data_IF_799986982953
#
_entry.id   IF_799986982953
#
_cell.length_a   1.000
_cell.length_b   1.000
_cell.length_c   1.000
_cell.angle_alpha   90.00
_cell.angle_beta   90.00
_cell.angle_gamma   90.00
#
_symmetry.space_group_name_H-M   'P 1'
#
loop_
_entity.id
_entity.type
_entity.pdbx_description
1 polymer ?
#
# COMPACT_ATOMS: atom_id res chain seq x y z
N UNK A 1 -11.98 0.25 -12.30
CA UNK A 1 -10.45 0.57 -12.50
C UNK A 1 -9.49 -0.72 -12.13
N UNK A 2 -10.20 -1.29 -10.60
CA UNK A 2 -8.98 -2.24 -10.75
C UNK A 2 -9.31 -3.85 -11.20
N UNK A 3 -10.37 -3.79 -11.24
CA UNK A 3 -10.75 -4.48 -12.60
C UNK A 3 -10.22 -4.76 -13.47
N UNK A 4 -10.12 -3.63 -13.89
CA UNK A 4 -9.34 -3.66 -15.56
C UNK A 4 -8.24 -3.54 -15.22
N UNK A 5 -7.08 -3.17 -14.39
CA UNK A 5 -5.82 -3.41 -14.03
C UNK A 5 -5.61 -5.41 -13.86
N UNK A 6 -6.32 -5.89 -13.24
CA UNK A 6 -6.13 -7.54 -12.71
C UNK A 6 -6.90 -8.32 -13.53
N UNK A 7 -7.66 -7.77 -14.54
CA UNK A 7 -8.83 -8.62 -15.13
C UNK A 7 -7.71 -9.84 -15.72
N UNK A 8 -6.40 -9.87 -16.45
CA UNK A 8 -5.96 -10.81 -16.87
C UNK A 8 -4.98 -11.64 -15.94
N UNK A 9 -5.12 -11.20 -15.09
CA UNK A 9 -3.85 -12.09 -13.98
C UNK A 9 -4.13 -13.32 -13.40
N UNK A 10 -3.25 -13.65 -13.80
CA UNK A 10 -3.28 -15.28 -12.83
C UNK A 10 -3.36 -15.30 -11.61
N UNK A 11 -3.85 -16.30 -10.66
CA UNK A 11 -3.82 -16.26 -9.55
C UNK A 11 -1.91 -15.99 -9.23
N UNK A 12 -0.91 -16.96 -9.51
CA UNK A 12 0.14 -16.61 -8.65
C UNK A 12 0.70 -15.04 -9.12
N UNK A 13 0.39 -14.30 -10.10
CA UNK A 13 0.34 -12.82 -10.27
C UNK A 13 -0.18 -12.07 -9.64
N UNK A 14 -1.49 -12.58 -8.80
CA UNK A 14 -2.32 -11.83 -8.08
C UNK A 14 -1.98 -11.77 -6.58
N UNK A 15 -1.15 -13.12 -6.14
CA UNK A 15 -0.71 -13.47 -5.03
C UNK A 15 1.13 -12.56 -4.59
N UNK A 16 1.49 -12.07 -5.70
CA UNK A 16 2.87 -11.61 -6.00
C UNK A 16 2.59 -9.97 -5.56
N UNK A 17 1.55 -9.49 -6.58
CA UNK A 17 1.53 -8.20 -6.43
C UNK A 17 0.74 -7.47 -4.96
N UNK A 18 -0.10 -8.79 -4.25
CA UNK A 18 -0.68 -8.67 -2.92
C UNK A 18 0.52 -8.88 -1.92
N UNK A 19 1.17 -9.06 -2.50
CA UNK A 19 2.76 -8.98 -1.42
C UNK A 19 3.51 -7.77 -1.88
N UNK A 20 3.30 -7.21 -2.94
CA UNK A 20 3.96 -5.72 -3.28
C UNK A 20 3.45 -4.63 -2.65
N UNK A 21 2.42 -5.16 -2.81
CA UNK A 21 1.27 -3.68 -2.19
C UNK A 21 1.31 -3.73 -0.32
N UNK A 22 1.37 -5.23 0.30
CA UNK A 22 1.71 -5.27 1.43
C UNK A 22 2.87 -4.64 2.08
N UNK A 23 3.56 -4.77 1.37
CA UNK A 23 4.99 -4.57 1.47
C UNK A 23 5.11 -3.22 0.91
N UNK A 24 4.30 -2.39 0.43
CA UNK A 24 4.59 -1.13 0.31
C UNK A 24 3.90 0.31 1.15
N UNK A 25 2.91 -0.84 1.62
CA UNK A 25 2.29 -0.49 2.97
C UNK A 25 3.10 -0.47 4.03
N UNK A 26 3.60 -1.41 4.34
CA UNK A 26 4.64 -1.22 5.54
C UNK A 26 5.42 -0.08 5.06
N UNK A 27 6.26 -0.23 4.70
CA UNK A 27 7.84 0.34 3.90
C UNK A 27 6.93 1.80 4.19
N UNK A 28 6.03 2.55 3.31
CA UNK A 28 5.56 3.65 3.88
C UNK A 28 4.63 4.16 5.10
N UNK A 29 4.28 3.22 5.23
CA UNK A 29 4.00 3.68 7.28
C UNK A 29 5.64 3.80 7.66
N UNK A 30 6.57 2.63 7.85
CA UNK A 30 7.68 3.40 8.47
C UNK A 30 8.30 4.30 8.20
N UNK A 31 8.65 4.58 6.93
CA UNK A 31 8.98 5.82 6.45
C UNK A 31 8.42 7.42 6.95
N UNK A 32 6.97 7.42 6.92
CA UNK A 32 6.31 8.10 7.35
C UNK A 32 6.56 8.15 8.82
N UNK A 33 6.91 7.21 9.38
CA UNK A 33 7.12 7.47 10.91
C UNK A 33 8.48 7.85 11.35
N UNK A 34 9.59 7.62 10.29
CA UNK A 34 11.20 7.78 10.78
C UNK A 34 11.40 9.33 10.04
N UNK A 35 10.86 9.97 8.79
CA UNK A 35 10.39 11.26 8.80
C UNK A 35 10.19 11.89 10.19
N UNK A 36 9.04 11.71 10.51
CA UNK A 36 8.15 12.67 11.94
C UNK A 36 9.11 12.66 12.50
N UNK A 37 9.69 11.10 13.07
CA UNK A 37 10.77 11.33 14.14
C UNK A 37 11.52 12.52 13.88
N UNK A 38 12.49 12.58 12.72
CA UNK A 38 13.47 13.35 12.23
C UNK A 38 13.18 14.62 12.68
N UNK A 39 12.35 15.08 11.76
CA UNK A 39 11.50 16.49 12.06
C UNK A 39 11.13 16.81 13.36
N UNK A 40 10.71 16.41 14.32
CA UNK A 40 10.53 16.53 15.67
C UNK A 40 12.17 17.09 15.80
N UNK A 41 13.21 15.66 15.97
CA UNK A 41 14.89 16.00 16.57
C UNK A 41 15.13 17.09 16.04
N UNK A 42 14.95 17.34 14.38
CA UNK A 42 16.02 18.57 14.28
C UNK A 42 15.12 19.91 14.29
N UNK A 43 13.90 20.30 14.18
CA UNK A 43 13.10 21.69 13.83
C UNK A 43 12.01 21.75 15.87
N UNK A 44 12.40 20.78 16.33
CA UNK A 44 11.70 20.81 17.91
C UNK A 44 9.63 20.42 17.55
N UNK A 45 9.25 20.21 16.29
CA UNK A 45 8.01 20.40 16.13
C UNK A 45 7.45 18.69 14.97
N UNK A 46 7.10 18.57 14.83
CA UNK A 46 6.28 18.05 13.66
C UNK A 46 5.47 18.93 12.46
N UNK A 47 5.79 18.85 11.64
CA UNK A 47 4.93 19.31 10.25
C UNK A 47 4.59 18.55 8.98
N UNK A 48 3.42 18.92 8.72
CA UNK A 48 3.23 18.12 7.48
C UNK A 48 3.71 18.52 6.13
N UNK A 49 4.66 17.83 5.81
CA UNK A 49 5.00 18.40 4.89
C UNK A 49 4.80 17.86 3.33
N UNK A 50 5.52 18.23 1.82
CA UNK A 50 4.94 17.50 1.01
C UNK A 50 5.52 16.20 0.67
N UNK A 51 6.65 15.58 1.24
CA UNK A 51 6.74 14.31 1.40
C UNK A 51 5.93 13.50 1.93
N UNK A 52 5.32 14.10 3.06
CA UNK A 52 4.55 13.35 3.82
C UNK A 52 2.75 12.74 3.25
N UNK A 53 2.28 13.56 2.24
CA UNK A 53 1.72 13.57 1.33
C UNK A 53 1.97 12.44 0.72
N UNK A 54 2.85 12.28 -0.19
CA UNK A 54 3.21 11.23 -1.21
C UNK A 54 3.24 10.02 -0.64
N UNK A 55 3.61 10.01 0.43
CA UNK A 55 3.33 8.62 1.76
C UNK A 55 1.74 8.28 2.14
N UNK A 56 1.22 9.21 2.21
CA UNK A 56 -0.18 9.41 2.69
C UNK A 56 -1.05 8.55 1.13
N UNK A 57 -0.26 9.20 0.05
CA UNK A 57 -1.03 8.65 -1.13
C UNK A 57 -0.95 7.30 -1.40
N UNK A 58 0.23 7.04 -1.41
CA UNK A 58 0.95 4.93 -1.60
C UNK A 58 0.50 4.59 -0.64
N UNK A 59 0.14 5.10 0.71
CA UNK A 59 -0.61 4.32 1.83
C UNK A 59 -1.74 4.01 1.72
N UNK A 60 -2.75 5.22 1.04
CA UNK A 60 -4.41 5.24 0.43
C UNK A 60 -4.35 3.82 -0.63
N UNK A 61 -3.23 4.04 -1.51
CA UNK A 61 -3.58 3.44 -2.97
C UNK A 61 -2.86 1.89 -2.48
N UNK A 62 -1.98 1.35 -1.62
CA UNK A 62 -2.08 0.44 -1.27
C UNK A 62 -2.87 -0.38 -0.34
N UNK A 63 -3.47 0.43 0.36
CA UNK A 63 -4.52 0.01 0.95
C UNK A 63 -5.82 -0.04 0.24
N UNK A 64 -6.10 -0.04 -0.75
CA UNK A 64 -7.34 0.17 -1.70
C UNK A 64 -7.10 -1.42 -2.45
N UNK A 65 -5.69 -2.02 -2.71
CA UNK A 65 -5.33 -2.24 -3.93
C UNK A 65 -5.12 -4.00 -2.75
N UNK A 66 -4.67 -3.70 -1.89
CA UNK A 66 -4.53 -5.00 -1.05
C UNK A 66 -6.13 -5.57 -0.33
N UNK A 67 -6.86 -5.04 -0.02
CA UNK A 67 -8.14 -4.87 0.05
C UNK A 67 -8.85 -5.99 -1.30
N UNK A 68 -8.86 -4.93 -2.29
CA UNK A 68 -9.42 -5.78 -3.81
C UNK A 68 -8.94 -6.79 -3.79
N UNK A 69 -7.13 -7.21 -3.90
CA UNK A 69 -7.25 -8.38 -4.47
C UNK A 69 -7.21 -9.47 -3.53
N UNK A 70 -7.21 -9.29 -1.92
CA UNK A 70 -7.29 -9.77 -1.00
C UNK A 70 -8.81 -10.72 -1.33
N UNK A 71 -10.50 -9.98 -1.61
CA UNK A 71 -11.47 -10.11 -1.73
C UNK A 71 -11.36 -10.51 -3.27
N UNK A 72 -10.72 -10.84 -4.47
CA UNK A 72 -10.63 -11.25 -5.62
C UNK A 72 -9.83 -12.75 -5.63
N UNK A 73 -8.73 -13.00 -4.47
CA UNK A 73 -8.17 -14.43 -4.47
C UNK A 73 -9.11 -15.00 -3.84
N UNK A 74 -9.83 -14.82 -2.50
CA UNK A 74 -11.30 -15.55 -2.57
C UNK A 74 -12.19 -16.37 -3.19
N UNK A 75 -12.27 -15.18 -3.81
CA UNK A 75 -14.10 -15.39 -5.09
C UNK A 75 -12.96 -16.36 -6.08
N UNK A 76 -11.36 -16.60 -6.24
CA UNK A 76 -11.21 -17.04 -7.37
C UNK A 76 -10.87 -18.73 -6.54
N UNK A 77 -10.42 -18.35 -5.33
CA UNK A 77 -10.31 -20.30 -4.53
C UNK A 77 -11.58 -20.77 -4.19
N UNK A 78 -12.57 -20.07 -4.56
CA UNK A 78 -14.34 -20.97 -4.30
C UNK A 78 -14.95 -21.42 -5.28
N UNK A 79 -14.15 -20.93 -6.53
CA UNK A 79 -14.13 -21.52 -7.85
C UNK A 79 -13.36 -22.46 -8.63
N UNK A 80 -12.62 -23.22 -7.93
CA UNK A 80 -11.56 -24.80 -7.59
C UNK A 80 -12.46 -25.53 -6.73
#
# INVERSE_FOLDING_TARGET
MLDSIYENFSEKSLKQDLAIYGGLLISAIVLLIVILVVEYFVYGKISLNKLMIIFLIILLWSLFNIDYLKKRLRTKGKSE
#
